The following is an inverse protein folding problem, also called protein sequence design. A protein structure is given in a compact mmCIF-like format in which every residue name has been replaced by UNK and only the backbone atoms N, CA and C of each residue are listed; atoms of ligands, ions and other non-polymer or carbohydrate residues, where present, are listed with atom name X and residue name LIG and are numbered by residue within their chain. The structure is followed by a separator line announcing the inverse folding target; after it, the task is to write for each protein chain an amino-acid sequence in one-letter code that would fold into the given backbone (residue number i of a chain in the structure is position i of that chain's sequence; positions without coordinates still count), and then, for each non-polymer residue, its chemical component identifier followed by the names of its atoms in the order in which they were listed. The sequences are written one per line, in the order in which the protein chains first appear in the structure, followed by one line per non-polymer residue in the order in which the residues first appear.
data_IF_428392970698
#
_entry.id   IF_428392970698
#
_cell.length_a   1.000
_cell.length_b   1.000
_cell.length_c   1.000
_cell.angle_alpha   90.00
_cell.angle_beta   90.00
_cell.angle_gamma   90.00
#
_symmetry.space_group_name_H-M   'P 1'
#
loop_
_entity.id
_entity.type
_entity.pdbx_description
1 polymer ?
#
# COMPACT_ATOMS: atom_id res chain seq x y z
N UNK A 1 10.92 7.53 -6.65
CA UNK A 1 10.87 8.68 -6.99
C UNK A 1 9.95 9.33 -8.32
N UNK A 2 9.60 10.14 -8.29
CA UNK A 2 9.34 10.63 -9.48
C UNK A 2 9.42 12.03 -9.94
N UNK A 3 10.13 12.15 -11.45
CA UNK A 3 10.82 12.82 -11.88
C UNK A 3 9.30 13.85 -12.89
N UNK A 4 8.99 15.11 -12.99
CA UNK A 4 8.26 15.97 -14.22
C UNK A 4 9.56 16.72 -15.08
N UNK A 5 8.46 17.50 -16.18
CA UNK A 5 9.38 17.31 -17.00
C UNK A 5 9.58 19.31 -16.70
N UNK A 6 8.86 19.81 -15.73
CA UNK A 6 9.51 21.03 -15.34
C UNK A 6 10.77 21.01 -13.96
N UNK A 7 11.10 19.97 -14.47
CA UNK A 7 12.05 19.50 -13.58
C UNK A 7 11.95 19.14 -12.03
N UNK A 8 10.75 19.36 -11.41
CA UNK A 8 10.61 18.55 -10.06
C UNK A 8 10.47 17.35 -9.65
N UNK A 9 11.57 17.06 -8.66
CA UNK A 9 12.01 15.59 -8.33
C UNK A 9 11.43 15.19 -6.77
N UNK A 10 10.17 14.06 -6.78
CA UNK A 10 9.26 14.29 -5.78
C UNK A 10 10.04 12.27 -4.89
N UNK A 11 9.94 12.34 -3.48
CA UNK A 11 10.37 10.84 -3.33
C UNK A 11 8.74 10.97 -3.08
N UNK A 12 8.33 9.81 -3.03
CA UNK A 12 7.02 8.88 -2.51
C UNK A 12 7.27 7.73 -2.06
N UNK A 13 7.20 7.92 -0.28
CA UNK A 13 6.95 6.45 0.01
C UNK A 13 5.99 5.67 -0.33
N UNK A 14 6.18 4.15 -0.38
CA UNK A 14 5.34 3.06 -1.26
C UNK A 14 4.47 2.88 0.14
N UNK A 15 4.38 3.05 1.68
CA UNK A 15 3.45 2.09 2.53
C UNK A 15 2.73 2.97 3.07
N UNK A 16 2.34 4.39 2.09
CA UNK A 16 0.72 5.03 1.70
C UNK A 16 0.22 4.86 0.91
N UNK A 17 0.58 4.68 -0.05
CA UNK A 17 0.07 3.70 -1.26
C UNK A 17 -0.92 3.22 -1.15
N UNK A 18 -2.89 3.76 -1.84
CA UNK A 18 -4.36 2.45 -1.63
C UNK A 18 -3.17 1.34 -2.66
N UNK A 19 -3.39 0.08 -1.87
CA UNK A 19 -3.82 -1.06 -2.87
C UNK A 19 -4.77 -0.67 -3.98
N UNK A 20 -4.79 -1.48 -5.22
CA UNK A 20 -5.76 -1.44 -5.72
C UNK A 20 -5.47 -2.58 -6.89
N UNK A 21 -6.36 -2.90 -7.93
CA UNK A 21 -6.40 -4.18 -8.62
C UNK A 21 -6.25 -3.35 -9.71
N UNK A 22 -5.75 -4.41 -10.93
CA UNK A 22 -5.25 -3.23 -12.47
C UNK A 22 -6.67 -3.13 -13.18
N UNK A 23 -7.11 -3.27 -12.79
CA UNK A 23 -9.06 -3.04 -13.09
C UNK A 23 -9.59 -1.60 -12.90
N UNK A 24 -8.47 -0.81 -12.69
CA UNK A 24 -9.12 0.45 -11.25
C UNK A 24 -8.51 1.85 -12.42
N UNK A 25 -8.94 2.99 -12.03
CA UNK A 25 -8.56 4.14 -12.72
C UNK A 25 -6.69 4.80 -11.81
N UNK A 26 -6.45 3.89 -10.82
CA UNK A 26 -5.38 4.13 -10.04
C UNK A 26 -5.97 5.09 -8.76
N UNK A 27 -4.67 5.71 -7.98
CA UNK A 27 -5.15 6.64 -6.96
C UNK A 27 -3.56 8.33 -7.30
N UNK A 28 -4.42 9.37 -7.63
CA UNK A 28 -3.28 10.50 -7.49
C UNK A 28 -2.40 10.54 -6.49
N UNK A 29 -1.28 10.77 -6.92
CA UNK A 29 -0.34 10.44 -5.83
C UNK A 29 -0.24 12.24 -5.77
N UNK A 30 0.15 13.04 -6.06
CA UNK A 30 0.21 14.12 -6.06
C UNK A 30 -0.59 15.10 -7.48
N UNK A 31 -0.65 16.19 -7.54
CA UNK A 31 -1.40 17.44 -8.66
C UNK A 31 0.03 17.83 -9.16
N UNK A 32 0.10 17.79 -10.56
CA UNK A 32 0.88 18.58 -11.52
C UNK A 32 0.29 20.21 -12.21
N UNK A 33 1.23 20.85 -12.13
CA UNK A 33 0.80 22.24 -12.55
C UNK A 33 0.31 22.20 -13.87
N UNK A 34 -0.50 22.81 -15.02
CA UNK A 34 -1.21 23.26 -15.48
C UNK A 34 -0.29 22.92 -17.06
N UNK A 35 -0.30 21.89 -17.79
CA UNK A 35 0.77 21.39 -18.45
C UNK A 35 1.95 20.86 -18.92
N UNK A 36 2.23 20.59 -17.43
CA UNK A 36 3.36 19.70 -16.59
C UNK A 36 2.73 18.32 -16.74
N UNK A 37 4.07 17.65 -16.78
CA UNK A 37 3.76 15.79 -17.08
C UNK A 37 4.78 15.11 -16.19
N UNK A 38 4.57 14.26 -15.73
CA UNK A 38 5.22 13.29 -15.17
C UNK A 38 6.13 12.14 -16.37
N UNK A 39 7.43 12.30 -16.51
CA UNK A 39 8.77 12.04 -17.47
C UNK A 39 9.06 10.68 -16.95
N UNK A 40 9.34 10.32 -15.64
CA UNK A 40 10.41 9.19 -15.43
C UNK A 40 9.69 9.06 -14.18
N UNK A 41 10.29 8.08 -13.79
CA UNK A 41 9.97 7.11 -12.61
C UNK A 41 11.05 6.14 -12.31
N UNK A 42 11.67 6.28 -11.27
CA UNK A 42 12.50 5.32 -10.60
C UNK A 42 12.40 4.71 -9.49
N UNK A 43 12.18 3.36 -8.86
CA UNK A 43 12.19 3.11 -7.68
C UNK A 43 14.24 2.68 -7.39
N UNK A 44 13.93 3.79 -5.82
CA UNK A 44 14.96 3.50 -5.14
C UNK A 44 14.90 2.95 -3.70
N UNK A 45 15.67 1.68 -3.63
CA UNK A 45 15.64 1.27 -2.31
C UNK A 45 15.71 2.07 -1.04
N UNK A 46 14.77 2.07 -0.48
CA UNK A 46 14.66 2.85 1.21
C UNK A 46 16.11 1.83 1.71
N UNK A 47 17.01 3.03 2.26
CA UNK A 47 17.99 2.23 3.72
C UNK A 47 16.97 1.43 4.77
N UNK A 48 17.77 0.29 5.21
CA UNK A 48 16.76 -0.69 5.71
C UNK A 48 16.35 0.49 6.92
N UNK A 49 15.62 1.02 6.99
CA UNK A 49 15.10 1.86 8.64
C UNK A 49 14.11 0.84 8.78
N UNK A 50 14.35 0.02 10.23
CA UNK A 50 13.99 -0.26 11.05
C UNK A 50 11.98 0.36 11.40
N UNK A 51 11.27 -0.15 10.70
CA UNK A 51 10.32 0.26 11.09
C UNK A 51 9.34 -1.00 11.62
N UNK A 52 9.32 -1.57 12.50
CA UNK A 52 8.90 -2.45 13.82
C UNK A 52 7.44 -2.35 13.07
N UNK A 53 7.54 -4.18 13.08
CA UNK A 53 6.61 -4.38 12.64
C UNK A 53 4.82 -4.21 13.82
N UNK A 54 3.82 -3.29 13.24
CA UNK A 54 2.65 -3.25 13.41
C UNK A 54 1.78 -4.61 13.57
N UNK A 55 1.97 -5.71 14.41
CA UNK A 55 1.42 -6.89 14.53
C UNK A 55 0.19 -6.28 15.10
N UNK A 56 -1.14 -6.17 14.09
CA UNK A 56 -2.57 -6.24 14.52
C UNK A 56 -3.27 -6.55 13.82
N UNK A 57 -4.10 -7.84 13.46
CA UNK A 57 -4.92 -8.15 12.87
C UNK A 57 -4.60 -9.87 12.68
N UNK A 58 -5.18 -10.26 14.24
CA UNK A 58 -5.97 -11.68 14.26
C UNK A 58 -6.90 -12.31 13.23
N UNK A 59 -6.51 -12.99 12.18
CA UNK A 59 -7.53 -13.69 12.00
C UNK A 59 -8.07 -15.35 12.60
N UNK A 60 -9.01 -15.57 12.57
CA UNK A 60 -10.41 -15.82 13.40
C UNK A 60 -9.87 -17.09 13.88
N UNK A 61 -9.96 -17.99 15.00
CA UNK A 61 -9.85 -19.03 15.61
C UNK A 61 -11.01 -18.78 16.33
N UNK A 62 -12.22 -19.34 15.61
CA UNK A 62 -13.41 -20.29 16.40
C UNK A 62 -13.83 -21.78 16.22
N UNK A 63 -12.63 -22.49 16.00
CA UNK A 63 -13.11 -23.84 15.65
C UNK A 63 -13.10 -24.81 17.03
N UNK A 64 -13.99 -25.75 17.08
CA UNK A 64 -14.50 -26.66 17.90
C UNK A 64 -15.13 -26.20 18.97
N UNK A 65 -16.72 -26.07 19.20
CA UNK A 65 -17.05 -27.19 19.84
C UNK A 65 -18.49 -28.24 19.09
N UNK A 66 -18.04 -29.23 18.29
CA UNK A 66 -18.76 -30.04 18.26
C UNK A 66 -19.02 -31.07 19.23
N UNK A 67 -20.32 -30.70 20.01
CA UNK A 67 -20.63 -31.88 20.73
C UNK A 67 -22.07 -32.60 20.18
N UNK A 68 -22.35 -33.98 20.38
CA UNK A 68 -22.98 -34.47 19.54
C UNK A 68 -24.19 -35.21 20.95
N UNK A 69 -25.11 -35.25 20.98
CA UNK A 69 -25.78 -36.22 21.69
C UNK A 69 -25.42 -36.92 22.87
N UNK A 70 -25.96 -36.97 23.89
CA UNK A 70 -27.00 -38.09 25.07
C UNK A 70 -27.75 -37.85 25.82
N UNK A 71 -29.05 -38.02 25.71
CA UNK A 71 -29.93 -38.48 27.08
C UNK A 71 -30.77 -37.16 27.76
N UNK A 72 -32.03 -36.98 27.86
CA UNK A 72 -33.11 -37.54 28.37
C UNK A 72 -34.44 -37.92 27.76
#
# INVERSE_FOLDING_TARGET
MLVSDGGTVIRVPVNGIRFASRATKGVTIFNTAEGEKVVSVERISEPQADEEEIEGGAEPDSTTDSSPDNAE
#
